data_IF_363418846190
#
_entry.id   IF_363418846190
#
_cell.length_a   1.000
_cell.length_b   1.000
_cell.length_c   1.000
_cell.angle_alpha   90.00
_cell.angle_beta   90.00
_cell.angle_gamma   90.00
#
_symmetry.space_group_name_H-M   'P 1'
#
loop_
_entity.id
_entity.type
_entity.pdbx_description
1 polymer ?
#
# COMPACT_ATOMS: atom_id res chain seq x y z
N UNK A 1 6.28 41.51 -21.25
CA UNK A 1 5.29 41.42 -20.83
C UNK A 1 5.19 39.67 -21.29
N UNK A 2 6.11 38.91 -21.36
CA UNK A 2 6.45 37.98 -21.78
C UNK A 2 7.40 36.41 -21.01
N UNK A 3 6.66 36.55 -19.37
CA UNK A 3 7.80 35.80 -18.66
C UNK A 3 7.17 35.08 -17.50
N UNK A 4 5.77 34.78 -17.98
CA UNK A 4 4.85 33.88 -16.94
C UNK A 4 4.33 32.85 -17.36
N UNK A 5 4.36 32.07 -17.84
CA UNK A 5 3.91 31.40 -18.78
C UNK A 5 4.37 29.80 -18.39
N UNK A 6 5.76 29.26 -18.24
CA UNK A 6 6.44 28.46 -18.35
C UNK A 6 6.23 28.14 -16.77
N UNK A 7 5.72 28.36 -15.47
CA UNK A 7 5.75 27.60 -14.24
C UNK A 7 4.99 26.50 -13.91
N UNK A 8 3.55 26.43 -15.14
CA UNK A 8 2.55 26.05 -14.57
C UNK A 8 2.77 24.13 -15.20
N UNK A 9 3.55 24.15 -16.12
CA UNK A 9 3.47 22.71 -16.93
C UNK A 9 4.30 21.47 -16.26
N UNK A 10 4.84 22.37 -15.26
CA UNK A 10 6.27 21.54 -14.48
C UNK A 10 5.52 20.61 -13.54
N UNK A 11 4.89 21.21 -12.89
CA UNK A 11 3.87 21.02 -11.68
C UNK A 11 3.04 19.68 -11.41
N UNK A 12 2.50 19.59 -13.46
CA UNK A 12 1.43 18.69 -13.30
C UNK A 12 1.66 17.55 -13.46
N UNK A 13 3.51 17.32 -13.95
CA UNK A 13 4.23 16.33 -14.33
C UNK A 13 4.67 15.43 -12.83
N UNK A 14 4.55 16.38 -11.73
CA UNK A 14 4.94 15.88 -10.31
C UNK A 14 3.75 15.34 -9.94
N UNK A 15 2.56 16.23 -9.96
CA UNK A 15 1.32 15.28 -9.33
C UNK A 15 0.64 14.00 -10.11
N UNK A 16 0.77 13.99 -11.51
CA UNK A 16 0.63 12.52 -12.01
C UNK A 16 1.97 11.47 -11.61
N UNK A 17 3.24 11.75 -11.02
CA UNK A 17 3.73 11.10 -10.53
C UNK A 17 3.29 10.45 -9.05
N UNK A 18 3.11 11.22 -8.26
CA UNK A 18 2.75 10.82 -6.96
C UNK A 18 1.79 10.02 -6.89
N UNK A 19 0.29 9.86 -8.05
CA UNK A 19 -0.30 8.92 -7.93
C UNK A 19 0.01 7.42 -8.30
N UNK A 20 1.22 7.52 -9.43
CA UNK A 20 1.67 6.22 -9.80
C UNK A 20 3.27 6.07 -9.11
N UNK A 21 3.34 6.61 -7.96
CA UNK A 21 4.67 6.67 -6.67
C UNK A 21 4.27 5.93 -5.94
N UNK A 22 4.08 4.45 -6.58
CA UNK A 22 5.45 3.57 -5.55
C UNK A 22 6.99 4.40 -6.20
N UNK A 23 7.62 5.05 -5.31
CA UNK A 23 9.01 5.33 -5.98
C UNK A 23 9.77 4.12 -6.90
N UNK A 24 9.94 3.97 -7.76
CA UNK A 24 10.69 2.93 -8.26
C UNK A 24 12.15 3.00 -7.47
N UNK A 25 12.00 2.12 -6.02
CA UNK A 25 12.81 2.39 -4.80
C UNK A 25 13.85 1.74 -5.84
N UNK A 26 14.73 2.52 -6.62
CA UNK A 26 16.35 2.08 -6.59
C UNK A 26 16.59 2.49 -4.69
N UNK A 27 15.97 1.24 -3.52
CA UNK A 27 16.76 1.50 -2.59
C UNK A 27 17.91 0.41 -3.15
N UNK A 28 19.11 0.75 -3.05
CA UNK A 28 20.24 -0.71 -2.92
C UNK A 28 19.97 -1.61 -2.11
N UNK A 29 19.32 -2.19 -2.37
CA UNK A 29 18.62 -3.48 -1.43
C UNK A 29 19.90 -4.37 -0.88
N UNK A 30 21.14 -4.30 -1.75
CA UNK A 30 22.69 -4.38 -0.50
C UNK A 30 22.69 -4.50 0.97
N UNK A 31 22.13 -3.55 1.54
CA UNK A 31 22.14 -2.70 3.07
C UNK A 31 21.08 -3.05 3.41
N UNK A 32 19.14 -2.73 2.88
CA UNK A 32 18.43 -3.18 3.45
C UNK A 32 18.11 -4.25 4.37
N UNK A 33 18.68 -5.32 2.89
CA UNK A 33 18.61 -6.83 3.95
C UNK A 33 18.99 -7.48 5.09
N UNK A 34 20.54 -7.14 5.63
CA UNK A 34 21.05 -7.21 6.80
C UNK A 34 20.78 -6.38 7.96
N UNK A 35 20.48 -5.34 7.75
CA UNK A 35 19.67 -4.10 8.90
C UNK A 35 18.15 -4.85 9.18
N UNK A 36 17.42 -5.49 7.75
CA UNK A 36 16.04 -6.38 8.15
C UNK A 36 16.16 -7.58 9.07
N UNK A 37 16.93 -8.02 9.32
CA UNK A 37 17.16 -9.37 9.64
C UNK A 37 17.50 -8.75 11.08
N UNK A 38 18.46 -8.09 11.30
CA UNK A 38 18.87 -8.09 12.60
C UNK A 38 18.17 -6.71 13.43
N UNK A 39 16.98 -5.75 12.67
CA UNK A 39 16.14 -5.48 13.42
C UNK A 39 14.73 -6.58 13.50
N UNK A 40 14.19 -6.92 12.60
CA UNK A 40 13.57 -8.55 12.80
C UNK A 40 13.73 -9.07 14.16
N UNK A 41 15.09 -9.26 14.72
CA UNK A 41 15.32 -10.07 15.86
C UNK A 41 15.33 -9.20 17.21
N UNK A 42 15.63 -7.83 16.73
CA UNK A 42 15.47 -7.14 18.06
C UNK A 42 14.01 -6.74 18.43
N UNK A 43 12.85 -6.41 17.44
CA UNK A 43 12.01 -6.49 17.60
C UNK A 43 10.64 -7.50 18.13
N UNK A 44 11.59 -8.60 18.25
CA UNK A 44 10.95 -9.61 18.44
C UNK A 44 9.98 -10.10 17.63
N UNK A 45 10.19 -10.44 16.20
CA UNK A 45 9.53 -11.02 15.13
C UNK A 45 10.14 -12.92 15.41
N UNK A 46 9.12 -13.12 15.86
CA UNK A 46 9.01 -14.86 16.36
C UNK A 46 8.56 -15.17 14.85
N UNK A 47 9.60 -16.27 14.19
CA UNK A 47 9.17 -16.75 12.98
C UNK A 47 7.99 -18.02 13.06
N UNK A 48 7.27 -17.62 12.44
CA UNK A 48 5.75 -18.23 11.88
C UNK A 48 5.64 -19.75 12.76
N UNK A 49 4.97 -20.47 13.42
CA UNK A 49 4.51 -21.56 12.99
C UNK A 49 3.58 -21.73 12.10
N UNK A 50 3.80 -23.03 11.78
CA UNK A 50 3.65 -23.65 10.52
C UNK A 50 2.16 -23.29 10.27
N UNK A 51 1.58 -22.55 9.68
CA UNK A 51 -0.29 -22.86 8.93
C UNK A 51 -0.85 -24.01 8.69
N UNK A 52 -1.64 -24.56 8.58
CA UNK A 52 -2.33 -25.94 8.76
C UNK A 52 -2.58 -26.10 7.25
N UNK A 53 -2.07 -27.12 6.47
CA UNK A 53 -1.98 -27.30 5.16
C UNK A 53 -3.28 -28.10 5.02
N UNK A 54 -4.34 -27.26 5.16
CA UNK A 54 -5.73 -27.71 4.36
C UNK A 54 -5.95 -27.20 3.05
N UNK A 55 -5.64 -28.06 1.87
CA UNK A 55 -6.01 -27.30 0.38
C UNK A 55 -7.64 -26.82 0.58
N UNK A 56 -7.57 -25.08 0.23
CA UNK A 56 -9.04 -25.05 0.18
C UNK A 56 -9.62 -25.05 -1.27
N UNK A 57 -10.91 -25.95 -0.84
CA UNK A 57 -11.99 -25.76 -1.86
C UNK A 57 -12.75 -24.70 -2.16
N UNK A 58 -12.55 -23.85 -3.39
CA UNK A 58 -13.05 -22.93 -3.45
C UNK A 58 -14.22 -23.06 -2.91
N UNK A 59 -14.51 -21.78 -2.12
CA UNK A 59 -15.55 -22.13 -1.33
C UNK A 59 -16.66 -20.40 -1.74
N UNK A 60 -17.98 -20.47 -1.69
CA UNK A 60 -18.64 -19.59 -2.44
C UNK A 60 -18.72 -18.28 -1.53
N UNK A 61 -18.14 -17.66 -1.88
CA UNK A 61 -18.01 -16.42 -0.81
C UNK A 61 -19.39 -15.30 -0.58
N UNK A 62 -19.92 -15.62 0.37
CA UNK A 62 -20.96 -14.62 0.75
C UNK A 62 -20.64 -13.65 0.35
N UNK A 63 -22.15 -12.47 -0.44
CA UNK A 63 -21.57 -11.30 -0.78
C UNK A 63 -21.52 -10.08 0.52
N UNK A 64 -19.85 -10.57 1.00
CA UNK A 64 -19.62 -9.43 1.62
C UNK A 64 -18.69 -7.91 0.76
N UNK A 65 -18.24 -6.98 1.42
CA UNK A 65 -17.60 -6.27 0.77
C UNK A 65 -16.54 -7.08 -0.38
N UNK A 66 -16.50 -6.04 -1.21
CA UNK A 66 -15.27 -6.38 -2.33
C UNK A 66 -13.80 -6.23 -2.03
N UNK A 67 -13.51 -5.65 -0.98
CA UNK A 67 -12.93 -5.71 0.13
C UNK A 67 -12.24 -6.97 0.72
N UNK A 68 -13.30 -7.74 1.52
CA UNK A 68 -13.42 -8.49 1.89
C UNK A 68 -13.09 -9.80 1.09
N UNK A 69 -13.62 -9.74 -0.07
CA UNK A 69 -13.47 -11.08 -1.19
C UNK A 69 -12.35 -10.87 -1.53
N UNK A 70 -11.65 -9.80 -1.96
CA UNK A 70 -10.17 -9.43 -2.32
C UNK A 70 -9.13 -9.98 -1.59
N UNK A 71 -9.32 -9.62 -0.23
CA UNK A 71 -8.51 -10.41 0.64
C UNK A 71 -8.54 -11.70 0.90
N UNK A 72 -9.28 -12.25 1.17
CA UNK A 72 -9.85 -13.89 0.84
C UNK A 72 -9.46 -14.53 -0.21
N UNK A 73 -9.78 -14.19 -1.64
CA UNK A 73 -9.03 -14.38 -2.98
C UNK A 73 -8.04 -15.25 -3.08
N UNK A 74 -7.80 -16.66 -2.84
CA UNK A 74 -6.49 -17.39 -3.18
C UNK A 74 -6.39 -17.75 -4.60
N UNK A 75 -6.83 -17.21 -5.20
CA UNK A 75 -6.75 -17.05 -7.06
C UNK A 75 -7.69 -15.94 -7.06
N UNK A 76 -6.73 -14.62 -7.74
CA UNK A 76 -7.90 -13.47 -8.04
C UNK A 76 -8.47 -13.38 -9.43
N UNK A 77 -7.98 -14.49 -10.25
CA UNK A 77 -8.47 -13.92 -11.57
C UNK A 77 -9.90 -13.88 -11.80
N UNK A 78 -10.83 -15.13 -11.16
CA UNK A 78 -12.76 -14.79 -10.94
C UNK A 78 -12.84 -14.04 -10.19
N UNK A 79 -11.96 -13.25 -8.78
CA UNK A 79 -12.36 -12.19 -8.28
C UNK A 79 -12.33 -10.96 -9.06
N UNK A 80 -10.96 -11.06 -9.92
CA UNK A 80 -11.26 -9.87 -11.09
C UNK A 80 -12.33 -9.59 -11.45
N UNK A 81 -12.25 -10.71 -12.90
CA UNK A 81 -13.30 -11.55 -13.32
C UNK A 81 -14.81 -10.95 -13.15
N UNK A 82 -15.61 -11.26 -11.63
CA UNK A 82 -16.41 -10.53 -10.98
C UNK A 82 -16.61 -9.28 -10.49
N UNK A 83 -15.23 -8.76 -9.99
CA UNK A 83 -15.17 -7.29 -9.94
C UNK A 83 -15.50 -6.47 -11.14
N UNK A 84 -15.16 -6.85 -12.10
CA UNK A 84 -15.14 -5.87 -13.12
C UNK A 84 -16.36 -6.10 -13.74
N UNK A 85 -17.38 -6.88 -13.40
CA UNK A 85 -18.89 -6.58 -14.05
C UNK A 85 -19.76 -5.80 -12.66
N UNK A 86 -19.10 -5.59 -11.90
CA UNK A 86 -19.59 -4.69 -10.50
C UNK A 86 -19.13 -3.16 -10.24
N UNK A 87 -18.75 -2.32 -11.26
CA UNK A 87 -18.57 -0.82 -11.42
C UNK A 87 -18.91 0.13 -10.34
N UNK A 88 -20.53 0.21 -9.64
CA UNK A 88 -20.81 0.38 -8.82
C UNK A 88 -20.74 0.30 -7.51
N UNK A 89 -20.16 -0.60 -7.14
CA UNK A 89 -19.57 -1.58 -6.01
C UNK A 89 -18.00 -1.25 -5.59
N UNK A 90 -17.65 -0.37 -6.76
CA UNK A 90 -15.85 -0.53 -6.45
C UNK A 90 -15.36 -1.36 -7.00
N UNK A 91 -16.25 -2.34 -8.28
CA UNK A 91 -15.30 -3.17 -8.79
C UNK A 91 -14.09 -2.86 -9.76
N UNK A 92 -14.06 -1.26 -10.58
CA UNK A 92 -12.99 -1.91 -11.22
C UNK A 92 -12.07 -1.10 -10.64
N UNK A 93 -11.87 0.00 -9.67
CA UNK A 93 -10.88 -0.07 -8.30
C UNK A 93 -10.07 -1.38 -7.65
N UNK A 94 -10.96 -2.62 -6.98
CA UNK A 94 -10.87 -3.44 -6.81
C UNK A 94 -9.75 -4.07 -8.15
N UNK A 95 -10.21 -4.35 -8.97
CA UNK A 95 -9.83 -4.87 -9.94
C UNK A 95 -8.38 -4.43 -10.85
N UNK A 96 -8.27 -3.33 -10.62
CA UNK A 96 -7.09 -2.44 -10.74
C UNK A 96 -6.38 -3.24 -10.00
N UNK A 97 -6.12 -3.11 -8.53
CA UNK A 97 -5.55 -3.25 -7.43
C UNK A 97 -4.69 -4.70 -7.47
N UNK A 98 -5.89 -5.58 -7.97
CA UNK A 98 -5.91 -6.98 -7.68
C UNK A 98 -5.00 -7.60 -9.21
N UNK A 99 -4.63 -6.92 -10.28
CA UNK A 99 -4.57 -6.95 -11.66
C UNK A 99 -2.81 -6.31 -11.15
N UNK A 100 -2.75 -4.77 -10.83
CA UNK A 100 -1.26 -4.71 -10.49
C UNK A 100 -0.24 -5.41 -9.95
N UNK A 101 -0.89 -6.05 -8.94
CA UNK A 101 -0.25 -6.88 -8.09
C UNK A 101 0.12 -8.53 -8.85
N UNK A 102 -0.78 -8.72 -9.70
CA UNK A 102 -0.55 -10.05 -10.31
C UNK A 102 0.12 -9.39 -11.66
N UNK A 103 0.34 -8.27 -12.05
CA UNK A 103 1.34 -7.96 -13.65
C UNK A 103 3.04 -8.14 -13.27
N UNK A 104 2.93 -8.41 -12.05
CA UNK A 104 4.64 -8.33 -12.00
C UNK A 104 5.08 -9.70 -11.48
N UNK A 105 3.70 -10.50 -11.32
CA UNK A 105 4.47 -11.86 -10.20
C UNK A 105 4.47 -12.83 -11.05
N UNK A 106 5.04 -12.98 -11.49
CA UNK A 106 5.86 -13.80 -12.43
C UNK A 106 6.98 -14.92 -12.19
N UNK A 107 6.54 -16.27 -12.52
CA UNK A 107 7.93 -17.25 -11.66
C UNK A 107 9.44 -16.61 -11.84
N UNK A 108 9.73 -15.93 -13.14
CA UNK A 108 11.29 -15.67 -13.19
C UNK A 108 11.32 -13.91 -12.56
N UNK A 109 10.44 -13.24 -11.97
CA UNK A 109 10.53 -12.07 -11.46
C UNK A 109 11.11 -12.51 -9.93
N UNK A 110 9.87 -13.32 -9.15
CA UNK A 110 10.22 -14.06 -7.90
C UNK A 110 11.51 -14.56 -7.53
N UNK A 111 11.40 -15.89 -8.55
CA UNK A 111 13.27 -16.32 -8.51
C UNK A 111 14.09 -15.30 -8.60
N UNK A 112 13.82 -13.95 -9.56
CA UNK A 112 15.23 -13.16 -9.57
C UNK A 112 15.47 -12.29 -8.15
N UNK A 113 14.43 -12.21 -7.17
CA UNK A 113 14.67 -11.72 -6.16
C UNK A 113 14.58 -12.70 -5.05
N UNK A 114 14.31 -13.70 -4.89
CA UNK A 114 15.14 -14.59 -3.97
C UNK A 114 16.27 -14.89 -4.35
N UNK A 115 16.90 -14.75 -5.17
CA UNK A 115 18.08 -15.09 -5.93
C UNK A 115 19.12 -14.21 -5.32
N UNK A 116 18.11 -12.63 -5.82
CA UNK A 116 19.04 -11.70 -5.03
C UNK A 116 19.14 -11.71 -3.13
N UNK A 117 18.18 -11.62 -2.76
CA UNK A 117 18.11 -12.06 -1.32
C UNK A 117 19.41 -13.20 -0.64
N UNK A 118 19.47 -14.18 -1.55
CA UNK A 118 20.28 -15.87 -1.32
C UNK A 118 21.43 -14.99 -1.54
N UNK A 119 22.02 -14.00 -2.69
CA UNK A 119 23.16 -13.37 -2.84
C UNK A 119 23.85 -12.56 -1.70
N UNK A 120 22.96 -11.69 -0.95
CA UNK A 120 22.59 -10.37 -0.26
C UNK A 120 22.71 -11.73 1.47
N UNK A 121 22.05 -12.06 1.17
CA UNK A 121 22.40 -13.09 3.06
C UNK A 121 22.75 -14.14 2.88
N UNK A 122 23.54 -14.77 2.14
CA UNK A 122 23.65 -16.42 2.04
C UNK A 122 22.45 -17.65 2.34
N UNK A 123 21.43 -16.98 2.33
CA UNK A 123 20.21 -17.89 2.83
C UNK A 123 18.80 -17.28 2.77
N UNK A 124 17.56 -17.83 2.25
CA UNK A 124 16.43 -17.69 2.37
C UNK A 124 15.89 -18.07 3.44
N UNK A 125 14.69 -17.73 4.05
CA UNK A 125 13.90 -18.61 5.06
C UNK A 125 13.04 -19.27 4.76
N UNK A 126 12.46 -20.01 5.31
CA UNK A 126 10.83 -21.11 4.89
C UNK A 126 10.13 -20.39 5.06
N UNK A 127 9.60 -18.94 5.91
CA UNK A 127 8.85 -18.34 5.70
C UNK A 127 8.67 -17.22 4.35
N UNK A 128 9.92 -16.66 3.52
CA UNK A 128 9.95 -16.34 2.79
C UNK A 128 9.48 -17.07 1.46
N UNK A 129 9.91 -18.30 1.23
CA UNK A 129 9.71 -19.34 0.40
C UNK A 129 7.96 -19.44 0.37
N UNK A 130 7.76 -19.86 1.81
CA UNK A 130 6.27 -19.97 2.10
C UNK A 130 5.21 -18.76 1.17
N UNK A 131 5.28 -17.66 1.79
CA UNK A 131 5.43 -16.17 0.88
C UNK A 131 5.46 -16.06 -0.53
N UNK A 132 6.26 -16.71 -1.19
CA UNK A 132 6.43 -16.56 -2.39
C UNK A 132 5.31 -17.32 -3.46
N UNK A 133 5.34 -18.47 -2.71
CA UNK A 133 4.70 -19.63 -3.23
C UNK A 133 3.21 -19.13 -3.54
N UNK A 134 2.74 -18.43 -2.10
CA UNK A 134 1.22 -18.06 -1.79
C UNK A 134 0.98 -17.28 -2.90
N UNK A 135 2.49 -16.37 -2.98
CA UNK A 135 2.19 -15.32 -4.04
C UNK A 135 1.80 -15.46 -5.56
N UNK A 136 2.88 -16.50 -5.76
CA UNK A 136 2.70 -17.28 -7.35
C UNK A 136 1.08 -17.97 -7.37
N UNK A 137 0.84 -18.72 -6.48
CA UNK A 137 -0.78 -19.39 -6.46
C UNK A 137 -1.69 -18.19 -6.58
N UNK A 138 -1.54 -17.48 -6.24
CA UNK A 138 -2.69 -16.40 -6.05
C UNK A 138 -3.01 -15.92 -7.61
N UNK A 139 -1.59 -15.54 -8.59
CA UNK A 139 -1.89 -15.32 -9.74
C UNK A 139 -1.63 -16.57 -10.91
N UNK A 140 -1.84 -17.04 -10.40
CA UNK A 140 -1.44 -18.72 -11.20
C UNK A 140 -1.90 -18.82 -12.60
N UNK A 141 -3.68 -18.55 -12.15
CA UNK A 141 -4.75 -18.54 -13.14
C UNK A 141 -4.64 -17.57 -14.50
N UNK A 142 -3.51 -16.44 -14.33
CA UNK A 142 -3.89 -16.19 -15.35
C UNK A 142 -2.49 -16.49 -16.36
N UNK A 143 -3.12 -16.33 -17.70
CA UNK A 143 -2.14 -17.00 -18.90
C UNK A 143 -1.46 -15.83 -19.43
N UNK A 144 -0.28 -15.92 -19.67
CA UNK A 144 0.88 -15.41 -20.23
C UNK A 144 0.41 -13.93 -19.97
N UNK A 145 0.22 -12.97 -20.91
CA UNK A 145 -0.26 -11.46 -20.63
C UNK A 145 -1.96 -10.90 -19.98
N UNK A 146 -2.60 -12.00 -19.80
CA UNK A 146 -3.87 -11.83 -19.52
C UNK A 146 -4.00 -10.93 -18.51
N UNK A 147 -3.44 -10.90 -17.39
CA UNK A 147 -3.30 -9.94 -16.49
C UNK A 147 -3.02 -8.67 -16.75
N UNK A 148 -2.28 -8.20 -17.78
CA UNK A 148 -2.02 -7.16 -17.90
C UNK A 148 -2.70 -6.36 -18.99
N UNK A 149 -3.80 -7.40 -20.06
CA UNK A 149 -4.97 -6.61 -20.88
C UNK A 149 -5.90 -6.67 -19.99
N UNK A 150 -6.23 -7.63 -19.09
CA UNK A 150 -7.68 -7.22 -17.90
C UNK A 150 -7.15 -5.64 -17.07
N UNK A 151 -5.53 -5.21 -16.90
CA UNK A 151 -5.61 -4.00 -16.58
C UNK A 151 -5.79 -2.87 -17.28
N UNK A 152 -5.52 -3.26 -18.47
CA UNK A 152 -5.61 -1.50 -19.55
C UNK A 152 -7.70 -2.23 -19.90
N UNK A 153 -8.17 -2.68 -19.91
CA UNK A 153 -9.42 -2.81 -19.83
C UNK A 153 -10.06 -2.15 -18.91
N UNK A 154 -9.57 -2.51 -17.66
CA UNK A 154 -10.11 -2.00 -16.57
C UNK A 154 -9.79 -0.42 -16.69
N UNK A 155 -9.20 0.05 -16.58
CA UNK A 155 -8.30 1.45 -16.98
C UNK A 155 -9.35 2.03 -17.88
N UNK A 156 -9.60 1.27 -19.16
CA UNK A 156 -10.48 2.12 -20.44
C UNK A 156 -11.54 2.26 -19.47
N UNK A 157 -12.34 1.26 -18.85
CA UNK A 157 -13.84 1.20 -18.78
C UNK A 157 -13.91 1.89 -17.36
N UNK A 158 -12.95 2.14 -16.48
CA UNK A 158 -12.86 3.35 -15.62
C UNK A 158 -13.23 4.86 -15.91
N UNK A 159 -12.92 5.21 -16.89
CA UNK A 159 -13.30 6.36 -17.73
C UNK A 159 -14.33 6.74 -17.46
N UNK A 160 -15.62 5.81 -18.02
CA UNK A 160 -16.94 6.46 -18.04
C UNK A 160 -17.95 6.76 -16.71
N UNK A 161 -17.27 6.73 -15.52
CA UNK A 161 -16.91 7.57 -14.38
C UNK A 161 -18.12 6.45 -13.51
N UNK A 162 -18.00 5.29 -14.04
CA UNK A 162 -19.19 4.41 -13.32
C UNK A 162 -18.61 3.78 -11.81
N UNK A 163 -17.62 3.71 -11.47
CA UNK A 163 -16.71 3.42 -10.61
C UNK A 163 -16.64 4.29 -9.47
N UNK A 164 -17.21 4.43 -8.20
CA UNK A 164 -17.15 5.90 -7.46
C UNK A 164 -16.22 5.77 -6.55
N UNK A 165 -15.52 4.64 -6.35
CA UNK A 165 -13.48 4.41 -5.71
C UNK A 165 -13.11 5.12 -6.83
N UNK A 166 -13.10 4.73 -8.25
CA UNK A 166 -11.91 5.46 -8.81
C UNK A 166 -12.30 6.73 -8.94
N UNK A 167 -13.65 7.05 -8.94
CA UNK A 167 -13.96 8.33 -8.95
C UNK A 167 -13.24 10.00 -8.26
N UNK A 168 -13.41 8.76 -7.09
CA UNK A 168 -12.82 9.88 -5.72
C UNK A 168 -11.41 9.64 -5.52
N UNK A 169 -10.61 8.43 -6.00
CA UNK A 169 -9.09 8.58 -6.62
C UNK A 169 -8.61 9.50 -7.68
N UNK A 170 -9.33 9.87 -8.19
CA UNK A 170 -9.14 10.61 -9.74
C UNK A 170 -9.48 12.42 -9.45
N UNK A 171 -10.47 12.41 -8.57
CA UNK A 171 -10.75 13.79 -7.98
C UNK A 171 -9.77 14.37 -6.63
N UNK A 172 -9.55 13.24 -5.97
CA UNK A 172 -8.16 13.51 -4.88
C UNK A 172 -7.05 13.88 -5.90
N UNK A 173 -6.82 13.24 -6.37
CA UNK A 173 -5.31 13.31 -7.65
C UNK A 173 -5.17 14.74 -8.39
N UNK A 174 -6.62 15.12 -8.50
CA UNK A 174 -7.19 16.69 -9.51
C UNK A 174 -6.79 17.54 -8.39
N UNK A 175 -7.64 17.49 -6.94
CA UNK A 175 -7.08 18.42 -6.28
C UNK A 175 -6.06 18.46 -5.37
N UNK A 176 -5.28 17.55 -5.15
CA UNK A 176 -3.89 18.13 -5.11
C UNK A 176 -2.94 18.43 -6.39
N UNK A 177 -3.40 17.88 -7.13
CA UNK A 177 -2.18 19.10 -8.51
C UNK A 177 -2.81 20.21 -8.58
N UNK A 178 -3.97 20.54 -8.19
CA UNK A 178 -4.92 21.77 -8.42
C UNK A 178 -3.78 23.00 -6.90
N UNK A 179 -3.40 22.10 -6.12
CA UNK A 179 -2.55 22.82 -4.90
C UNK A 179 -3.90 23.63 -3.89
N UNK A 180 -5.44 23.42 -4.25
CA UNK A 180 -5.74 23.75 -3.75
C UNK A 180 -6.85 23.14 -2.77
N UNK A 181 -6.22 23.92 -1.32
CA UNK A 181 -6.60 23.50 0.00
C UNK A 181 -8.25 22.57 0.36
N UNK A 182 -8.84 23.82 0.04
CA UNK A 182 -10.97 23.17 -0.32
C UNK A 182 -11.14 22.00 -0.96
N UNK A 183 -10.30 22.19 -2.11
CA UNK A 183 -10.54 20.97 -2.69
C UNK A 183 -10.23 20.01 -2.17
N UNK A 184 -9.08 19.94 -1.78
CA UNK A 184 -8.43 18.66 -0.93
C UNK A 184 -9.31 18.16 0.25
N UNK A 185 -9.53 19.03 0.88
CA UNK A 185 -10.43 18.68 2.02
C UNK A 185 -11.98 18.44 1.43
N UNK A 186 -12.27 19.06 0.74
CA UNK A 186 -13.30 18.07 0.27
C UNK A 186 -13.56 16.60 -0.65
N UNK A 187 -12.30 16.63 -1.24
CA UNK A 187 -12.10 15.12 -1.57
C UNK A 187 -11.74 14.04 -0.23
N UNK A 188 -10.98 14.50 0.82
CA UNK A 188 -10.91 13.53 1.72
C UNK A 188 -12.45 13.53 2.49
N UNK A 189 -13.32 14.30 2.76
CA UNK A 189 -14.44 14.28 2.85
C UNK A 189 -15.04 12.65 2.51
N UNK A 190 -15.02 13.12 0.71
CA UNK A 190 -15.59 12.10 0.11
C UNK A 190 -15.30 10.90 -0.04
N UNK A 191 -13.75 10.76 0.51
CA UNK A 191 -12.91 9.47 0.25
C UNK A 191 -13.55 8.26 2.23
N UNK A 192 -13.73 9.87 3.32
CA UNK A 192 -14.10 9.31 4.49
C UNK A 192 -15.44 8.67 4.16
N UNK A 193 -16.39 9.52 3.39
CA UNK A 193 -17.39 9.11 3.28
C UNK A 193 -18.12 7.48 2.58
N UNK A 194 -17.30 7.33 1.78
CA UNK A 194 -17.21 5.96 0.80
C UNK A 194 -17.08 4.62 1.77
N UNK A 195 -15.97 5.11 3.29
CA UNK A 195 -15.46 3.90 4.04
C UNK A 195 -14.84 3.19 3.38
N UNK A 196 -14.59 2.85 2.03
CA UNK A 196 -13.71 1.86 1.56
C UNK A 196 -12.19 2.05 2.35
N UNK A 197 -11.68 0.61 2.81
CA UNK A 197 -10.73 0.61 3.61
C UNK A 197 -9.62 0.41 2.78
N UNK A 198 -9.52 0.27 1.71
CA UNK A 198 -8.39 0.44 0.51
C UNK A 198 -8.23 1.87 -0.08
N UNK A 199 -9.02 2.35 -0.26
CA UNK A 199 -8.83 3.59 -1.03
C UNK A 199 -8.63 4.84 -0.09
N UNK A 200 -8.75 4.77 1.55
CA UNK A 200 -8.43 5.33 3.27
C UNK A 200 -6.88 5.14 3.19
N UNK A 201 -6.48 3.80 2.96
CA UNK A 201 -5.27 3.42 3.15
C UNK A 201 -4.43 4.69 2.35
N UNK A 202 -5.05 3.87 0.84
CA UNK A 202 -4.39 4.77 -0.08
C UNK A 202 -3.53 6.61 0.29
N UNK A 203 -4.87 6.92 -0.03
CA UNK A 203 -5.41 8.42 -0.13
C UNK A 203 -5.20 9.20 1.20
N UNK A 204 -5.94 8.57 2.57
CA UNK A 204 -5.29 9.31 4.08
C UNK A 204 -3.60 9.42 3.66
N UNK A 205 -2.91 8.64 3.60
CA UNK A 205 -1.85 8.47 3.65
C UNK A 205 -1.23 9.76 3.03
N UNK A 206 -1.73 9.28 1.63
CA UNK A 206 -1.24 10.75 0.73
C UNK A 206 -1.43 12.17 0.94
N UNK A 207 -2.31 11.99 1.35
CA UNK A 207 -3.26 13.40 2.13
C UNK A 207 -2.08 14.53 2.93
N UNK A 208 -1.73 13.28 4.11
CA UNK A 208 -1.15 13.37 4.92
C UNK A 208 0.64 14.08 4.74
N UNK A 209 1.18 12.82 3.89
CA UNK A 209 2.57 13.41 3.29
C UNK A 209 2.61 14.98 2.65
N UNK A 210 1.04 15.54 1.51
CA UNK A 210 1.06 16.36 0.57
C UNK A 210 1.23 17.34 1.98
N UNK A 211 0.25 17.75 2.48
CA UNK A 211 -0.17 18.20 3.65
C UNK A 211 1.48 18.70 4.31
N UNK A 212 2.25 17.77 4.98
CA UNK A 212 3.48 17.81 5.48
C UNK A 212 4.70 18.59 4.77
N UNK A 213 4.59 17.84 3.55
CA UNK A 213 5.34 19.03 2.31
C UNK A 213 5.30 20.36 2.03
N UNK A 214 3.93 20.43 1.97
CA UNK A 214 4.02 22.37 2.29
C UNK A 214 4.44 23.13 3.51
N UNK A 215 4.70 22.35 4.59
CA UNK A 215 5.37 23.17 5.73
C UNK A 215 6.51 22.43 5.88
N UNK A 216 7.33 21.74 5.51
CA UNK A 216 8.48 21.48 5.26
C UNK A 216 9.28 21.68 3.63
N UNK A 217 9.57 23.09 3.63
CA UNK A 217 10.76 23.41 2.42
C UNK A 217 11.99 22.90 2.34
N UNK A 218 12.00 22.08 2.84
CA UNK A 218 13.23 20.69 2.93
C UNK A 218 13.09 19.61 1.73
N UNK A 219 14.64 19.54 1.59
CA UNK A 219 14.65 18.50 0.88
C UNK A 219 14.45 17.06 1.22
N UNK A 220 13.83 16.14 0.22
CA UNK A 220 13.98 14.48 1.21
C UNK A 220 15.05 14.41 1.83
N UNK A 221 15.14 13.98 3.14
CA UNK A 221 16.57 13.41 3.41
C UNK A 221 17.20 12.50 2.30
N UNK A 222 18.08 12.62 2.65
CA UNK A 222 18.83 12.03 1.72
C UNK A 222 18.99 10.21 2.50
N UNK A 223 19.48 9.29 1.61
CA UNK A 223 19.34 7.95 2.17
C UNK A 223 20.50 7.88 2.97
N UNK A 224 20.06 7.12 4.57
CA UNK A 224 20.66 7.09 5.25
C UNK A 224 21.08 8.43 6.41
N UNK A 225 20.40 9.71 6.41
CA UNK A 225 20.44 10.76 7.08
C UNK A 225 19.19 10.50 8.11
N UNK A 226 19.13 10.96 8.84
CA UNK A 226 18.71 11.01 10.40
C UNK A 226 17.38 11.77 9.85
N UNK A 227 15.81 11.13 10.26
CA UNK A 227 14.62 11.60 10.18
C UNK A 227 14.66 12.76 11.04
N UNK A 228 14.02 13.83 10.87
CA UNK A 228 13.50 14.91 12.00
C UNK A 228 12.35 14.84 12.54
N UNK A 229 12.12 15.58 13.61
CA UNK A 229 11.26 15.27 14.13
C UNK A 229 9.73 15.05 13.66
N UNK A 230 9.50 16.66 12.50
CA UNK A 230 8.14 16.17 11.97
C UNK A 230 8.31 14.91 11.00
N UNK A 231 8.92 14.86 10.33
CA UNK A 231 9.20 13.95 9.37
C UNK A 231 8.91 12.18 10.13
N UNK A 232 9.51 11.99 11.43
CA UNK A 232 9.38 11.08 11.81
C UNK A 232 7.46 11.17 12.35
N UNK A 233 7.30 12.11 12.80
CA UNK A 233 5.56 11.99 13.08
C UNK A 233 4.65 11.66 11.35
N UNK A 234 4.84 12.31 10.35
CA UNK A 234 4.59 12.27 9.34
C UNK A 234 4.43 10.87 8.89
N UNK A 235 5.89 9.99 9.07
CA UNK A 235 5.81 8.52 9.09
C UNK A 235 5.20 7.55 10.29
N UNK A 236 5.04 7.90 11.01
CA UNK A 236 4.48 7.26 12.41
C UNK A 236 3.07 7.67 12.14
N UNK A 237 2.30 8.63 11.51
CA UNK A 237 0.72 9.24 11.39
C UNK A 237 0.53 8.19 10.23
N UNK A 238 1.37 8.31 9.23
CA UNK A 238 0.63 7.30 7.75
C UNK A 238 0.61 5.99 8.10
N UNK A 239 1.57 5.44 9.11
CA UNK A 239 1.67 3.89 9.93
C UNK A 239 0.62 3.68 10.39
N UNK A 240 -0.04 4.57 11.20
CA UNK A 240 -1.16 4.68 12.12
C UNK A 240 -2.32 4.72 11.41
N UNK A 241 -2.45 5.43 9.98
CA UNK A 241 -3.61 5.37 9.43
C UNK A 241 -3.62 4.16 8.39
N UNK A 242 -2.43 3.78 7.87
CA UNK A 242 -2.99 1.96 7.67
C UNK A 242 -3.34 0.70 8.50
N UNK A 243 -2.56 1.10 10.02
CA UNK A 243 -3.23 -0.03 10.88
C UNK A 243 -4.62 0.58 11.36
N UNK A 244 -4.84 1.51 11.18
CA UNK A 244 -6.13 1.62 11.42
C UNK A 244 -7.61 1.39 10.63
N UNK A 245 -7.38 1.29 9.31
CA UNK A 245 -7.94 0.84 8.51
C UNK A 245 -8.14 -0.32 8.72
N UNK A 246 -7.51 -1.32 9.13
CA UNK A 246 -7.58 -3.48 9.26
C UNK A 246 -8.43 -3.56 9.83
N UNK A 247 -9.27 -2.00 10.83
CA UNK A 247 -10.41 -3.24 11.36
C UNK A 247 -11.86 -3.19 10.75
N UNK A 248 -11.40 -2.24 9.63
CA UNK A 248 -12.93 -1.70 8.62
C UNK A 248 -13.32 -2.54 7.64
N UNK A 249 -12.78 -4.10 7.81
CA UNK A 249 -12.61 -5.14 6.60
C UNK A 249 -11.72 -5.28 5.37
N UNK A 250 -10.08 -4.63 5.86
CA UNK A 250 -9.36 -5.31 5.50
C UNK A 250 -8.60 -6.34 6.82
N UNK A 251 -8.50 -6.93 5.75
CA UNK A 251 -7.21 -8.04 6.92
C UNK A 251 -6.07 -7.36 7.78
N UNK A 252 -5.66 -7.48 9.46
CA UNK A 252 -5.02 -7.10 9.98
C UNK A 252 -3.90 -8.18 9.47
N UNK A 253 -3.86 -9.42 8.63
CA UNK A 253 -3.41 -10.09 8.49
C UNK A 253 -2.19 -9.75 7.51
N UNK A 254 -1.80 -10.61 7.12
CA UNK A 254 -0.76 -11.28 5.89
C UNK A 254 -1.47 -10.44 4.42
N UNK A 255 -0.79 -9.82 4.05
CA UNK A 255 -1.29 -9.41 2.52
C UNK A 255 -0.28 -9.02 1.64
N UNK A 256 -0.59 -8.62 -0.12
CA UNK A 256 0.48 -8.22 -0.98
C UNK A 256 1.15 -7.64 -0.73
N UNK A 257 1.14 -6.49 0.09
CA UNK A 257 1.90 -5.34 0.20
C UNK A 257 3.22 -5.84 1.19
N UNK A 258 2.92 -6.55 1.90
CA UNK A 258 3.60 -7.50 3.30
C UNK A 258 4.45 -8.55 2.72
N UNK A 259 3.68 -9.24 1.38
CA UNK A 259 4.37 -10.44 0.62
C UNK A 259 5.43 -9.63 0.08
N UNK A 260 5.23 -8.78 -0.77
CA UNK A 260 6.33 -7.89 -1.60
C UNK A 260 7.33 -7.20 -1.18
N UNK A 261 7.10 -7.10 0.64
CA UNK A 261 8.47 -6.81 1.72
C UNK A 261 9.16 -7.67 1.99
N UNK A 262 8.56 -9.08 2.41
CA UNK A 262 8.79 -10.38 2.90
C UNK A 262 10.17 -10.98 1.66
N UNK A 263 9.55 -10.69 0.00
CA UNK A 263 10.04 -11.36 -0.85
C UNK A 263 11.34 -10.15 -0.75
N UNK A 264 11.32 -8.94 -1.04
CA UNK A 264 12.24 -8.22 -1.64
C UNK A 264 13.09 -7.91 -0.32
N UNK A 265 12.43 -7.38 0.66
CA UNK A 265 13.74 -7.10 1.94
C UNK A 265 14.02 -8.27 2.45
N UNK A 266 12.99 -9.39 3.09
CA UNK A 266 13.18 -10.05 4.23
C UNK A 266 12.68 -10.14 5.09
N UNK A 267 11.56 -9.08 5.36
CA UNK A 267 10.67 -8.15 6.03
C UNK A 267 9.20 -9.28 6.72
N UNK A 268 9.95 -10.75 6.74
CA UNK A 268 8.44 -11.42 7.16
C UNK A 268 8.13 -11.13 8.10
N UNK A 269 6.66 -10.68 8.33
CA UNK A 269 5.85 -10.67 9.90
C UNK A 269 4.87 -10.52 9.76
N UNK A 270 4.67 -12.14 11.39
CA UNK A 270 2.91 -12.47 11.22
C UNK A 270 1.73 -11.80 11.24
N UNK A 271 1.82 -10.37 11.54
CA UNK A 271 0.86 -9.85 11.85
C UNK A 271 1.83 -8.24 11.15
N UNK A 272 0.23 -7.63 10.29
CA UNK A 272 0.37 -6.02 9.84
C UNK A 272 1.19 -5.39 11.42
N UNK A 273 1.07 -5.27 12.40
CA UNK A 273 1.48 -4.71 13.16
C UNK A 273 2.90 -4.61 13.13
N UNK A 274 3.22 -6.13 13.62
CA UNK A 274 4.95 -6.59 13.40
C UNK A 274 5.60 -6.25 12.45
N UNK A 275 4.84 -5.98 11.40
CA UNK A 275 5.58 -5.87 10.08
C UNK A 275 5.52 -4.19 10.10
N UNK A 276 4.80 -3.34 9.97
CA UNK A 276 5.18 -1.62 10.73
C UNK A 276 6.20 -1.10 10.98
N UNK A 277 5.86 -1.84 12.59
CA UNK A 277 6.91 -1.69 13.62
C UNK A 277 7.87 -2.12 13.42
N UNK A 278 8.85 -3.00 12.46
CA UNK A 278 9.59 -3.88 12.04
C UNK A 278 10.26 -2.53 10.91
N UNK A 279 9.40 -2.34 9.91
CA UNK A 279 9.78 -1.13 8.92
C UNK A 279 10.06 -0.29 9.40
N UNK A 280 9.25 0.62 10.72
CA UNK A 280 9.49 1.71 11.08
C UNK A 280 10.78 1.99 11.74
N UNK A 281 11.61 0.34 12.66
CA UNK A 281 13.14 0.33 13.29
C UNK A 281 13.62 0.08 11.92
N UNK A 282 13.34 -0.59 10.83
CA UNK A 282 14.28 -0.26 9.25
C UNK A 282 14.16 1.27 9.36
N UNK A 283 13.58 1.71 9.09
CA UNK A 283 13.43 3.28 8.52
C UNK A 283 14.18 4.30 9.59
N UNK A 284 14.71 3.70 10.70
CA UNK A 284 16.26 4.36 11.82
C UNK A 284 14.80 4.97 12.89
N UNK A 285 13.75 4.79 13.13
CA UNK A 285 12.88 5.82 13.80
C UNK A 285 12.78 5.18 15.38
N UNK A 286 13.41 6.09 16.15
CA UNK A 286 13.86 5.42 17.38
C UNK A 286 12.45 4.30 17.94
N UNK A 287 12.60 3.97 19.02
CA UNK A 287 11.86 2.72 19.99
C UNK A 287 10.78 3.18 20.65
N UNK A 288 11.24 4.45 21.03
CA UNK A 288 10.39 5.25 22.00
C UNK A 288 9.45 6.04 21.15
N UNK A 289 9.70 6.17 19.90
CA UNK A 289 8.99 6.84 18.81
C UNK A 289 7.56 6.42 18.23
N UNK A 290 8.37 4.49 18.23
CA UNK A 290 7.28 3.70 17.85
C UNK A 290 6.41 3.24 18.94
N UNK A 291 6.81 3.06 19.89
CA UNK A 291 5.68 2.70 21.00
C UNK A 291 5.06 4.19 21.40
N UNK A 292 4.48 5.36 20.63
CA UNK A 292 3.43 5.69 20.13
C UNK A 292 2.61 5.80 19.81
N UNK A 293 2.56 4.24 18.60
CA UNK A 293 2.18 3.79 17.30
C UNK A 293 0.67 3.75 18.10
N UNK A 294 0.59 2.81 19.22
CA UNK A 294 -0.91 2.30 19.51
C UNK A 294 -1.83 3.26 19.63
N UNK A 295 -1.38 4.65 20.52
CA UNK A 295 -2.44 5.39 20.75
C UNK A 295 -2.98 6.26 19.26
N UNK A 296 -1.27 6.48 18.52
CA UNK A 296 -1.77 7.31 17.08
C UNK A 296 -2.87 6.55 16.08
N UNK A 297 -2.63 4.99 16.38
CA UNK A 297 -3.68 4.47 15.90
C UNK A 297 -4.98 3.96 15.92
N UNK A 298 -5.15 4.37 17.75
CA UNK A 298 -6.38 4.72 18.15
C UNK A 298 -6.92 6.34 17.95
N UNK A 299 -6.11 7.28 17.62
CA UNK A 299 -6.61 8.76 17.48
C UNK A 299 -6.79 8.34 15.77
N UNK A 300 -6.62 7.69 14.69
CA UNK A 300 -6.42 7.86 13.38
C UNK A 300 -7.77 7.12 13.34
N UNK A 301 -7.96 6.16 13.92
CA UNK A 301 -9.62 5.66 14.01
C UNK A 301 -10.57 6.28 14.25
N UNK A 302 -10.23 7.06 15.28
CA UNK A 302 -11.34 8.08 16.15
C UNK A 302 -11.65 9.20 15.14
N UNK A 303 -10.80 9.47 14.32
CA UNK A 303 -10.91 10.60 12.93
C UNK A 303 -11.42 9.82 11.60
N UNK A 304 -11.06 8.66 11.61
CA UNK A 304 -11.89 7.92 10.68
C UNK A 304 -13.45 7.88 10.82
N UNK A 305 -13.74 7.41 12.17
CA UNK A 305 -14.78 7.41 12.63
C UNK A 305 -15.99 8.40 12.87
N UNK A 306 -15.60 9.77 13.13
CA UNK A 306 -15.76 10.85 13.51
C UNK A 306 -15.42 11.79 11.82
N UNK A 307 -15.22 11.29 11.12
CA UNK A 307 -14.66 11.90 9.57
C UNK A 307 -14.15 13.09 9.91
N UNK A 308 -13.47 13.20 11.09
CA UNK A 308 -12.55 14.31 11.39
C UNK A 308 -10.79 14.46 10.30
N UNK A 309 -11.04 15.36 8.65
CA UNK A 309 -10.79 16.22 8.12
C UNK A 309 -9.14 16.52 8.19
N UNK A 310 -9.67 17.30 9.54
CA UNK A 310 -8.07 18.15 10.27
C UNK A 310 -7.06 16.85 10.11
N UNK A 311 -7.02 15.44 10.86
CA UNK A 311 -6.45 15.06 11.51
C UNK A 311 -5.47 14.22 10.14
N UNK A 312 -6.49 13.78 8.86
CA UNK A 312 -5.28 14.06 7.63
C UNK A 312 -4.78 15.05 6.92
N UNK A 313 -5.00 16.03 7.76
CA UNK A 313 -4.35 17.49 6.41
C UNK A 313 -3.69 18.33 7.16
N UNK A 314 -3.02 17.95 8.84
CA UNK A 314 -2.09 18.51 9.54
C UNK A 314 -0.96 18.03 9.36
#
# INVERSE_FOLDING_TARGET
>A
MLRQAAAGAALVAAAAAVLLWEPAIDHEPARLVPRALAVAARVGIAPQGTPDESRPVATQVPRTSLAAAYARATDVRQFVLEAMQRPGDGGLFYARIALQNCSGADHATMDAAIRRVIELTGTVSADQMRVADAAVRRCASFQGREAHRLFERAVLQSRDGSDPLVNAERGFGEALAAGDRDRVRAAVVRILDLGDPHLQVLLLRTARRASAAHESSGDAPGEGQPLDAAQVDEVLSGSAIALAACRDGLSCDYDAVMHMECLGAGLCAGSREAHVRAWLALGGIAAQDIDRLPALVTRARRAMDEKDVDFFLR
#
